data_IF_386510064245
#
_entry.id   IF_386510064245
#
_cell.length_a   1.000
_cell.length_b   1.000
_cell.length_c   1.000
_cell.angle_alpha   90.00
_cell.angle_beta   90.00
_cell.angle_gamma   90.00
#
_symmetry.space_group_name_H-M   'P 1'
#
loop_
_entity.id
_entity.type
_entity.pdbx_description
1 polymer ?
#
# COMPACT_ATOMS: atom_id res chain seq x y z
N UNK A 1 14.45 28.29 -36.58
CA UNK A 1 13.47 26.59 -36.37
C UNK A 1 13.45 27.01 -34.95
N UNK A 2 12.11 26.91 -34.53
CA UNK A 2 11.21 27.51 -32.61
C UNK A 2 11.98 25.62 -32.28
N UNK A 3 12.78 25.98 -31.33
CA UNK A 3 12.81 24.78 -30.23
C UNK A 3 11.65 24.09 -29.61
N UNK A 4 11.09 23.06 -29.60
CA UNK A 4 9.99 22.73 -28.65
C UNK A 4 10.72 21.83 -27.68
N UNK A 5 9.83 22.66 -26.55
CA UNK A 5 9.77 21.93 -24.84
C UNK A 5 8.79 21.42 -24.49
N UNK A 6 9.02 20.14 -23.80
CA UNK A 6 7.67 19.66 -23.10
C UNK A 6 8.12 19.36 -22.06
N UNK A 7 6.91 19.88 -21.12
CA UNK A 7 7.39 19.49 -19.11
C UNK A 7 5.97 18.86 -19.37
N UNK A 8 6.29 17.47 -18.55
CA UNK A 8 4.73 16.22 -18.80
C UNK A 8 4.97 16.55 -17.05
N UNK A 9 3.77 17.16 -16.38
CA UNK A 9 3.72 16.17 -14.98
C UNK A 9 3.11 14.90 -14.63
N UNK A 10 2.93 14.54 -13.58
CA UNK A 10 2.46 13.41 -13.10
C UNK A 10 3.40 12.32 -14.53
N UNK A 11 4.30 12.55 -14.32
CA UNK A 11 5.16 11.49 -15.78
C UNK A 11 5.34 9.90 -15.46
N UNK A 12 5.09 9.57 -14.42
CA UNK A 12 4.90 7.95 -13.81
C UNK A 12 3.74 7.88 -14.39
N UNK A 13 2.83 7.74 -14.79
CA UNK A 13 1.43 7.15 -14.78
C UNK A 13 1.84 6.41 -16.49
N UNK A 14 0.74 5.11 -16.13
CA UNK A 14 1.80 4.44 -17.91
C UNK A 14 1.29 3.99 -18.72
N UNK A 15 0.28 5.12 -18.78
CA UNK A 15 -0.81 5.97 -19.96
C UNK A 15 0.24 6.82 -20.92
N UNK A 16 1.37 6.92 -20.12
CA UNK A 16 2.47 7.90 -20.75
C UNK A 16 3.44 6.95 -22.04
N UNK A 17 3.60 5.56 -21.93
CA UNK A 17 4.80 4.81 -22.33
C UNK A 17 4.15 4.75 -23.83
N UNK A 18 3.41 4.20 -23.97
CA UNK A 18 2.83 4.49 -25.49
C UNK A 18 2.51 5.76 -26.31
N UNK A 19 1.80 7.21 -25.50
CA UNK A 19 1.85 8.21 -26.19
C UNK A 19 3.09 8.67 -26.05
N UNK A 20 4.05 8.81 -24.78
CA UNK A 20 5.56 9.32 -25.02
C UNK A 20 6.45 8.89 -25.86
N UNK A 21 6.15 7.44 -26.55
CA UNK A 21 6.58 7.48 -27.85
C UNK A 21 6.03 7.96 -28.87
N UNK A 22 5.21 7.95 -29.34
CA UNK A 22 4.58 8.69 -30.25
C UNK A 22 4.74 9.81 -30.13
N UNK A 23 5.01 10.85 -29.19
CA UNK A 23 5.34 12.45 -28.89
C UNK A 23 6.91 12.49 -29.14
N UNK A 24 7.65 11.50 -28.70
CA UNK A 24 8.83 11.24 -29.82
C UNK A 24 9.48 11.48 -31.00
N UNK A 25 8.75 10.47 -31.45
CA UNK A 25 8.97 9.87 -32.90
C UNK A 25 8.56 10.96 -33.66
N UNK A 26 6.83 11.79 -33.58
CA UNK A 26 6.73 13.48 -33.98
C UNK A 26 7.77 14.29 -33.87
N UNK A 27 8.18 14.26 -32.13
CA UNK A 27 9.28 15.52 -32.59
C UNK A 27 10.68 14.87 -31.90
N UNK A 28 11.09 14.26 -32.94
CA UNK A 28 12.54 13.82 -32.26
C UNK A 28 13.66 14.84 -31.58
N UNK A 29 12.90 16.09 -31.92
CA UNK A 29 14.71 17.12 -31.25
C UNK A 29 13.73 17.39 -30.57
N UNK A 30 12.45 17.46 -29.53
CA UNK A 30 12.01 17.91 -28.32
C UNK A 30 13.09 17.80 -27.66
N UNK A 31 12.73 18.29 -26.76
CA UNK A 31 13.58 18.25 -24.99
C UNK A 31 12.59 18.13 -24.09
N UNK A 32 12.06 16.87 -23.50
CA UNK A 32 11.47 16.71 -22.34
C UNK A 32 11.65 16.34 -21.22
N UNK A 33 11.02 16.98 -20.03
CA UNK A 33 11.40 16.91 -18.72
C UNK A 33 10.04 16.64 -17.89
N UNK A 34 9.74 15.59 -17.52
CA UNK A 34 9.03 14.83 -16.12
C UNK A 34 9.15 15.12 -15.23
N UNK A 35 8.54 15.63 -14.50
CA UNK A 35 8.13 15.97 -13.37
C UNK A 35 7.30 14.66 -12.33
N UNK A 36 7.48 14.23 -11.63
CA UNK A 36 6.58 13.35 -10.52
C UNK A 36 7.08 13.50 -9.06
N UNK A 37 5.84 13.25 -8.33
CA UNK A 37 6.08 12.95 -6.55
C UNK A 37 6.53 11.73 -5.91
N UNK A 38 5.81 10.31 -7.49
CA UNK A 38 6.21 9.32 -6.79
C UNK A 38 6.80 8.31 -8.53
N UNK A 39 8.44 8.24 -8.64
CA UNK A 39 9.31 8.06 -9.80
C UNK A 39 8.68 6.54 -9.95
N UNK A 40 8.48 5.76 -11.00
CA UNK A 40 8.32 4.09 -11.32
C UNK A 40 10.19 3.75 -11.18
N UNK A 41 10.60 3.18 -10.23
CA UNK A 41 11.83 2.27 -10.12
C UNK A 41 11.68 1.30 -10.39
N UNK A 42 13.03 0.28 -10.52
CA UNK A 42 13.31 -1.05 -10.67
C UNK A 42 12.19 -1.96 -10.07
N UNK A 43 12.16 -1.43 -8.29
CA UNK A 43 11.63 -2.34 -7.52
C UNK A 43 9.98 -2.35 -7.54
N UNK A 44 9.91 -1.16 -8.26
CA UNK A 44 7.97 -0.99 -8.59
C UNK A 44 7.41 -1.01 -9.58
N UNK A 45 8.08 -1.26 -10.58
CA UNK A 45 8.27 -1.54 -11.32
C UNK A 45 6.84 -2.66 -12.26
N UNK A 46 6.50 -3.27 -11.92
CA UNK A 46 5.76 -4.12 -12.19
C UNK A 46 5.49 -5.09 -13.57
N UNK A 47 4.74 -3.86 -14.09
CA UNK A 47 4.73 -4.24 -15.84
C UNK A 47 4.98 -2.63 -16.38
N UNK A 48 5.18 -1.77 -15.96
CA UNK A 48 5.50 -0.18 -16.30
C UNK A 48 6.85 -0.09 -16.54
N UNK A 49 7.27 0.89 -17.25
CA UNK A 49 8.48 1.16 -17.73
C UNK A 49 9.08 2.39 -17.10
N UNK A 50 10.17 2.37 -16.62
CA UNK A 50 10.69 3.08 -15.72
C UNK A 50 10.77 4.27 -15.90
N UNK A 51 10.83 5.49 -14.75
CA UNK A 51 10.78 6.89 -15.43
C UNK A 51 11.74 7.24 -15.46
N UNK A 52 12.98 6.48 -15.56
CA UNK A 52 14.56 6.98 -16.05
C UNK A 52 14.03 6.72 -17.77
N UNK A 53 13.86 5.61 -17.62
CA UNK A 53 13.94 4.86 -19.09
C UNK A 53 13.68 5.44 -20.27
N UNK A 54 12.55 6.33 -19.69
CA UNK A 54 11.40 7.54 -20.05
C UNK A 54 12.27 8.59 -20.64
N UNK A 55 12.46 9.47 -19.36
CA UNK A 55 13.23 10.85 -19.39
C UNK A 55 14.46 10.54 -19.42
N UNK A 56 15.55 9.68 -19.11
CA UNK A 56 16.31 10.00 -18.66
C UNK A 56 17.39 10.42 -17.50
N UNK A 57 18.35 10.55 -17.03
CA UNK A 57 18.66 10.17 -15.62
C UNK A 57 18.13 11.99 -14.88
N UNK A 58 17.73 11.43 -13.27
CA UNK A 58 17.08 12.05 -12.64
C UNK A 58 18.31 13.79 -12.56
N UNK A 59 17.63 14.74 -12.33
CA UNK A 59 17.75 16.04 -12.30
C UNK A 59 18.10 16.82 -11.05
N UNK A 60 16.88 16.51 -10.29
CA UNK A 60 16.60 17.23 -9.08
C UNK A 60 15.83 16.69 -8.07
N UNK A 61 15.98 16.36 -7.38
CA UNK A 61 15.35 15.57 -5.73
C UNK A 61 14.51 16.01 -5.11
N UNK A 62 13.81 16.61 -5.00
CA UNK A 62 12.49 17.42 -3.73
C UNK A 62 12.49 16.19 -2.49
N UNK A 63 12.59 15.49 -1.76
CA UNK A 63 12.04 14.71 -0.89
C UNK A 63 11.00 14.53 0.36
N UNK A 64 10.51 13.91 0.65
CA UNK A 64 9.35 14.93 1.61
C UNK A 64 10.57 14.54 3.16
N UNK A 65 11.83 13.89 2.90
CA UNK A 65 12.60 14.44 4.17
C UNK A 65 13.08 15.74 4.03
N UNK A 66 13.47 16.19 2.89
CA UNK A 66 13.85 17.51 2.53
C UNK A 66 12.80 18.77 3.41
N UNK A 67 11.59 18.42 2.57
CA UNK A 67 10.48 19.21 2.54
C UNK A 67 9.81 19.26 4.16
N UNK A 68 10.04 18.47 4.73
CA UNK A 68 9.72 18.60 6.11
C UNK A 68 10.35 19.51 7.08
N UNK A 69 12.44 19.66 6.99
CA UNK A 69 12.67 20.07 7.86
C UNK A 69 12.10 21.74 7.13
N UNK A 70 12.16 22.45 5.63
CA UNK A 70 11.99 23.45 5.14
C UNK A 70 10.67 23.97 5.35
N UNK A 71 9.67 23.29 6.23
CA UNK A 71 8.58 23.59 6.59
C UNK A 71 6.99 23.29 5.32
N UNK A 72 7.73 23.02 4.39
CA UNK A 72 7.00 22.89 3.06
C UNK A 72 6.23 21.94 2.89
N UNK A 73 6.12 20.87 3.59
CA UNK A 73 5.19 19.62 3.81
C UNK A 73 5.07 19.84 6.04
N UNK A 74 4.16 19.17 6.35
CA UNK A 74 3.30 19.23 7.76
C UNK A 74 4.36 17.87 7.89
N UNK A 75 4.82 17.40 8.83
CA UNK A 75 5.13 15.87 9.51
C UNK A 75 3.94 15.37 10.05
N UNK A 76 4.42 13.75 9.85
CA UNK A 76 3.30 12.99 10.23
C UNK A 76 3.57 12.81 11.53
N UNK A 77 2.79 11.96 12.30
CA UNK A 77 2.93 11.04 13.57
C UNK A 77 2.12 9.76 13.82
N UNK A 78 2.93 8.43 13.19
CA UNK A 78 2.37 7.24 12.42
C UNK A 78 1.68 6.80 14.02
N UNK A 79 0.32 6.20 14.11
CA UNK A 79 -0.14 5.60 15.11
C UNK A 79 -0.31 3.90 14.42
N UNK A 80 0.22 3.64 15.35
CA UNK A 80 0.36 1.63 14.33
C UNK A 80 -0.55 0.85 15.39
N UNK A 81 -1.85 0.38 14.74
CA UNK A 81 -2.83 -0.49 15.28
C UNK A 81 -2.38 -1.77 15.18
N UNK A 82 -2.77 -2.91 16.51
CA UNK A 82 -2.44 -4.09 15.70
C UNK A 82 -3.94 -4.80 15.60
N UNK A 83 -4.03 -5.49 15.12
CA UNK A 83 -5.92 -6.20 14.85
C UNK A 83 -5.88 -7.41 15.50
N UNK A 84 -4.32 -8.45 15.66
CA UNK A 84 -4.66 -9.46 16.01
C UNK A 84 -3.83 -9.69 16.97
N UNK A 85 -3.34 -10.64 17.89
CA UNK A 85 -2.12 -10.92 19.07
C UNK A 85 -0.93 -11.37 17.92
N UNK A 86 0.16 -11.05 18.97
CA UNK A 86 1.49 -11.31 17.99
C UNK A 86 1.53 -12.83 17.83
N UNK A 87 1.30 -13.59 18.86
CA UNK A 87 1.21 -15.02 19.01
C UNK A 87 0.71 -15.34 17.52
N UNK A 88 -0.22 -15.32 17.28
CA UNK A 88 -1.58 -15.90 16.31
C UNK A 88 -0.73 -15.61 15.29
N UNK A 89 -0.64 -14.52 15.04
CA UNK A 89 0.44 -13.76 13.82
C UNK A 89 1.47 -14.86 13.78
N UNK A 90 2.34 -14.78 14.25
CA UNK A 90 3.57 -15.86 14.21
C UNK A 90 2.93 -17.26 14.20
N UNK A 91 2.64 -17.54 14.59
CA UNK A 91 2.14 -19.06 14.84
C UNK A 91 1.36 -19.53 12.81
N UNK A 92 0.56 -18.55 12.70
CA UNK A 92 -0.07 -18.61 10.97
C UNK A 92 0.85 -18.05 9.94
N UNK A 93 1.75 -17.42 9.85
CA UNK A 93 2.85 -17.21 9.40
C UNK A 93 3.47 -18.54 9.09
N UNK A 94 3.76 -19.07 10.52
CA UNK A 94 5.07 -20.22 10.69
C UNK A 94 4.28 -21.18 10.02
N UNK A 95 2.96 -21.75 10.26
CA UNK A 95 2.27 -22.53 9.26
C UNK A 95 1.82 -22.46 8.00
N UNK A 96 1.77 -21.12 7.32
CA UNK A 96 1.52 -20.85 6.08
C UNK A 96 3.05 -21.02 5.38
N UNK A 97 4.46 -20.63 5.92
CA UNK A 97 5.83 -20.50 5.51
C UNK A 97 5.88 -22.88 5.42
N UNK A 98 5.75 -23.24 6.33
CA UNK A 98 5.76 -24.96 6.55
C UNK A 98 4.63 -25.64 5.33
N UNK A 99 3.79 -24.85 5.15
CA UNK A 99 2.34 -25.44 4.75
C UNK A 99 1.78 -26.69 5.34
N UNK A 100 1.74 -25.95 6.21
CA UNK A 100 1.02 -27.39 6.98
C UNK A 100 -0.59 -26.62 7.71
N UNK A 101 -1.43 -27.63 8.16
CA UNK A 101 -2.55 -27.36 8.78
C UNK A 101 -2.94 -27.25 10.36
N UNK A 102 -2.05 -28.23 10.18
CA UNK A 102 -1.93 -28.80 12.16
C UNK A 102 -0.02 -28.64 12.58
N UNK A 103 -0.09 -28.35 14.05
CA UNK A 103 1.47 -28.88 14.63
C UNK A 103 1.87 -30.48 14.22
N UNK A 104 0.71 -31.16 14.67
CA UNK A 104 0.99 -32.75 14.69
C UNK A 104 1.93 -33.11 13.36
N UNK A 105 1.52 -32.38 12.27
CA UNK A 105 2.08 -32.97 10.68
C UNK A 105 3.46 -32.59 10.69
N UNK A 106 4.32 -31.96 11.80
CA UNK A 106 5.48 -31.98 11.88
C UNK A 106 6.12 -32.56 13.30
N UNK A 107 5.08 -33.42 13.67
CA UNK A 107 5.64 -33.90 15.30
C UNK A 107 6.60 -35.00 14.41
N UNK A 108 8.32 -34.77 15.35
CA UNK A 108 9.13 -35.73 14.78
C UNK A 108 10.37 -35.07 13.57
N UNK A 109 9.73 -34.01 13.54
CA UNK A 109 10.60 -33.11 12.13
C UNK A 109 11.34 -32.49 12.68
N UNK A 110 12.25 -32.76 13.09
CA UNK A 110 13.41 -31.07 13.90
C UNK A 110 13.66 -30.41 12.67
N UNK A 111 14.12 -30.49 11.72
CA UNK A 111 14.10 -29.51 10.54
C UNK A 111 12.93 -28.21 10.63
N UNK A 112 11.48 -28.97 10.74
CA UNK A 112 10.66 -28.13 10.53
C UNK A 112 10.00 -27.31 11.91
N UNK A 113 10.69 -28.12 12.95
CA UNK A 113 10.01 -27.31 14.33
C UNK A 113 10.99 -26.35 14.75
N UNK A 114 12.07 -26.35 13.87
CA UNK A 114 13.50 -25.44 14.32
C UNK A 114 12.56 -24.02 13.36
N UNK A 115 12.32 -24.50 12.10
CA UNK A 115 11.67 -23.41 11.28
C UNK A 115 10.13 -22.67 12.24
N UNK A 116 10.00 -24.14 12.90
CA UNK A 116 8.23 -23.39 13.43
C UNK A 116 9.10 -22.37 14.81
N UNK A 117 9.98 -22.66 15.93
CA UNK A 117 10.66 -21.98 16.44
C UNK A 117 10.64 -20.71 16.29
N UNK A 118 11.81 -20.85 15.27
CA UNK A 118 12.16 -19.73 14.44
C UNK A 118 11.13 -18.35 14.88
N UNK A 119 9.82 -19.01 13.64
CA UNK A 119 8.93 -17.87 13.49
C UNK A 119 8.47 -17.16 14.85
N UNK A 120 8.22 -17.80 15.79
CA UNK A 120 7.32 -17.82 17.05
C UNK A 120 7.97 -17.02 18.24
N UNK A 121 9.55 -17.49 17.88
CA UNK A 121 10.64 -16.79 18.87
C UNK A 121 11.00 -15.54 18.52
N UNK A 122 12.01 -15.50 17.35
CA UNK A 122 13.35 -15.29 17.03
C UNK A 122 12.61 -14.51 15.64
N UNK A 123 12.09 -14.30 15.07
CA UNK A 123 11.94 -13.59 13.63
C UNK A 123 11.20 -12.12 13.72
N UNK A 124 11.84 -11.20 13.68
CA UNK A 124 11.27 -9.97 13.54
C UNK A 124 9.69 -9.84 12.81
N UNK A 125 8.91 -9.12 13.09
CA UNK A 125 7.55 -9.13 12.61
C UNK A 125 7.52 -8.21 11.29
N UNK A 126 8.67 -6.89 11.52
CA UNK A 126 8.47 -6.28 10.09
C UNK A 126 9.66 -7.26 9.16
N UNK A 127 9.67 -7.02 8.01
CA UNK A 127 10.88 -6.88 7.11
C UNK A 127 11.94 -5.44 7.72
N UNK A 128 13.29 -6.21 7.26
CA UNK A 128 14.09 -4.96 7.74
C UNK A 128 14.93 -4.53 5.95
N UNK A 129 14.92 -3.39 5.61
CA UNK A 129 15.02 -2.80 4.21
C UNK A 129 16.77 -1.98 4.23
N UNK A 130 17.35 -1.51 3.53
CA UNK A 130 17.93 -0.74 3.27
C UNK A 130 18.12 -0.27 2.02
N UNK A 131 18.08 0.79 1.44
CA UNK A 131 18.68 1.97 0.73
C UNK A 131 16.98 1.12 -0.74
N UNK A 132 16.07 1.12 -0.08
CA UNK A 132 14.77 0.30 -0.97
C UNK A 132 14.99 -0.92 -1.40
N UNK A 133 15.89 -2.30 -0.84
CA UNK A 133 16.60 -3.21 -0.81
C UNK A 133 16.10 -4.23 0.15
N UNK A 134 14.94 -5.23 0.09
CA UNK A 134 14.91 -6.00 1.53
C UNK A 134 16.47 -6.83 1.59
N UNK A 135 16.80 -6.56 2.98
CA UNK A 135 17.96 -7.49 3.60
C UNK A 135 16.75 -8.92 4.21
N UNK A 136 15.78 -8.64 4.84
CA UNK A 136 15.54 -9.74 5.88
C UNK A 136 13.88 -9.75 5.99
N UNK A 137 13.28 -10.91 5.36
CA UNK A 137 11.86 -10.38 5.14
C UNK A 137 11.43 -11.06 7.02
N UNK A 138 10.31 -10.19 7.41
CA UNK A 138 9.95 -10.34 9.05
C UNK A 138 8.87 -11.80 8.75
N UNK A 139 7.97 -11.51 9.61
CA UNK A 139 6.58 -12.72 10.30
C UNK A 139 5.99 -12.20 9.09
N UNK A 140 5.57 -10.95 9.00
CA UNK A 140 3.80 -10.56 7.75
C UNK A 140 4.40 -11.04 6.56
N UNK A 141 5.89 -11.01 6.45
CA UNK A 141 5.43 -11.33 4.68
C UNK A 141 5.61 -12.82 4.30
N UNK A 142 4.98 -13.59 6.00
CA UNK A 142 4.88 -15.14 5.43
C UNK A 142 2.90 -15.36 5.63
N UNK A 143 2.38 -14.31 6.48
CA UNK A 143 0.94 -14.28 6.22
C UNK A 143 0.14 -14.72 4.82
N UNK A 144 -0.76 -15.39 4.76
CA UNK A 144 -1.85 -15.72 3.75
C UNK A 144 -2.32 -14.56 3.16
N UNK A 145 -2.19 -14.10 2.10
CA UNK A 145 -2.77 -12.83 1.34
C UNK A 145 -4.19 -12.74 1.88
N UNK A 146 -4.96 -13.65 2.07
CA UNK A 146 -6.22 -12.86 2.42
C UNK A 146 -6.73 -12.50 4.15
N UNK A 147 -5.20 -12.78 4.67
CA UNK A 147 -5.18 -12.97 6.38
C UNK A 147 -6.18 -11.49 6.53
N UNK A 148 -5.15 -9.96 6.30
CA UNK A 148 -6.07 -8.90 6.44
C UNK A 148 -7.63 -8.59 5.82
N UNK A 149 -7.94 -9.44 4.93
CA UNK A 149 -9.08 -9.03 4.45
C UNK A 149 -10.41 -9.86 4.82
N UNK A 150 -10.30 -10.56 6.20
CA UNK A 150 -11.57 -11.54 6.72
C UNK A 150 -12.58 -9.70 8.19
N UNK A 151 -13.20 -9.81 8.02
CA UNK A 151 -14.35 -9.48 8.67
C UNK A 151 -14.03 -9.29 10.35
N UNK A 152 -13.24 -10.13 10.81
CA UNK A 152 -12.58 -9.75 12.41
C UNK A 152 -11.58 -8.86 12.28
N UNK A 153 -10.94 -8.34 11.37
CA UNK A 153 -10.11 -7.33 11.03
C UNK A 153 -10.80 -6.21 10.89
N UNK A 154 -11.98 -5.95 9.94
CA UNK A 154 -12.17 -5.10 9.49
C UNK A 154 -13.11 -4.55 10.42
N UNK A 155 -14.05 -5.11 11.50
CA UNK A 155 -14.54 -4.75 12.82
C UNK A 155 -13.03 -4.33 13.47
N UNK A 156 -12.09 -4.61 14.11
CA UNK A 156 -11.24 -4.61 14.70
C UNK A 156 -10.68 -3.09 14.18
N UNK A 157 -10.39 -2.42 13.02
CA UNK A 157 -10.02 -1.16 12.33
C UNK A 157 -11.13 -0.33 12.67
N UNK A 158 -12.48 -0.62 12.54
CA UNK A 158 -13.85 0.09 12.36
C UNK A 158 -14.03 0.41 13.87
N UNK A 159 -13.58 -0.21 14.88
CA UNK A 159 -13.87 -0.37 16.22
C UNK A 159 -12.78 0.64 17.00
N UNK A 160 -11.54 0.59 16.36
CA UNK A 160 -10.36 1.70 16.51
C UNK A 160 -10.42 3.00 16.05
N UNK A 161 -10.91 3.36 15.02
CA UNK A 161 -11.52 4.40 14.15
C UNK A 161 -12.29 5.30 15.18
N UNK A 162 -13.93 4.31 15.37
CA UNK A 162 -14.76 4.85 16.20
C UNK A 162 -14.08 4.94 17.80
N UNK A 163 -13.31 4.46 18.36
CA UNK A 163 -12.95 4.76 19.95
C UNK A 163 -12.21 6.25 19.97
N UNK A 164 -11.39 6.20 18.79
CA UNK A 164 -10.26 7.46 18.89
C UNK A 164 -11.20 8.27 17.88
N UNK A 165 -12.06 8.45 17.29
CA UNK A 165 -12.59 9.70 16.70
C UNK A 165 -12.51 11.13 17.05
N UNK A 166 -13.34 11.21 18.18
CA UNK A 166 -13.04 12.70 18.70
C UNK A 166 -11.75 12.99 19.20
N UNK A 167 -10.61 11.61 20.08
CA UNK A 167 -9.42 12.69 19.69
C UNK A 167 -8.85 13.10 18.53
N UNK A 168 -8.49 12.30 17.45
CA UNK A 168 -7.63 12.73 16.13
C UNK A 168 -8.53 13.27 15.45
N UNK A 169 -10.23 13.14 15.29
CA UNK A 169 -10.92 14.42 14.63
C UNK A 169 -11.11 15.91 14.97
N UNK A 170 -10.71 15.90 16.28
CA UNK A 170 -10.82 16.93 17.25
C UNK A 170 -12.20 17.20 17.14
N UNK A 171 -13.15 16.31 17.81
CA UNK A 171 -14.38 16.24 18.12
C UNK A 171 -15.37 17.23 16.70
N UNK A 172 -14.52 16.01 15.68
CA UNK A 172 -14.98 16.33 14.05
C UNK A 172 -15.13 17.51 13.50
N UNK A 173 -13.70 18.28 13.97
CA UNK A 173 -13.30 19.70 13.24
C UNK A 173 -12.74 19.12 12.16
N UNK A 174 -12.13 17.69 12.29
CA UNK A 174 -11.30 17.38 11.26
C UNK A 174 -12.11 15.77 10.69
N UNK A 175 -11.75 15.68 9.22
CA UNK A 175 -11.90 14.63 8.37
C UNK A 175 -11.06 13.90 8.38
N UNK A 176 -11.16 12.30 8.00
CA UNK A 176 -10.54 11.36 7.97
C UNK A 176 -10.78 10.39 6.79
N UNK A 177 -9.28 10.05 5.84
CA UNK A 177 -9.90 9.00 4.92
C UNK A 177 -8.98 8.12 5.26
N UNK A 178 -10.20 7.06 5.06
CA UNK A 178 -9.61 5.73 4.88
C UNK A 178 -9.07 5.13 3.61
N UNK A 179 -8.20 4.77 3.27
CA UNK A 179 -7.93 4.07 2.13
C UNK A 179 -7.88 2.59 2.12
N UNK A 180 -8.57 1.85 1.34
CA UNK A 180 -8.60 0.30 1.32
C UNK A 180 -8.00 -0.34 -0.16
N UNK A 181 -8.13 -1.40 0.58
CA UNK A 181 -6.88 -1.85 -0.99
C UNK A 181 -7.79 -2.48 -2.35
N UNK A 182 -8.82 -2.01 -2.28
CA UNK A 182 -10.06 -2.72 -3.30
C UNK A 182 -11.25 -1.95 -3.24
N UNK A 183 -12.00 -1.41 -4.26
CA UNK A 183 -13.61 -1.16 -4.34
C UNK A 183 -14.91 -2.42 -3.27
N UNK A 184 -14.58 -3.29 -3.05
CA UNK A 184 -15.28 -3.90 -1.93
C UNK A 184 -14.92 -4.10 -0.89
N UNK A 185 -13.66 -4.02 -0.74
CA UNK A 185 -13.22 -3.20 0.89
C UNK A 185 -13.71 -1.76 1.21
N UNK A 186 -13.94 -1.06 0.32
CA UNK A 186 -14.32 0.29 0.59
C UNK A 186 -15.84 0.41 1.33
N UNK A 187 -17.12 -0.88 0.19
CA UNK A 187 -18.08 -1.29 0.47
C UNK A 187 -18.36 -1.63 1.40
N UNK A 188 -17.43 -2.68 1.72
CA UNK A 188 -17.68 -3.47 3.11
C UNK A 188 -17.40 -2.70 4.14
N UNK A 189 -16.33 -2.05 4.26
CA UNK A 189 -16.36 -0.85 5.35
C UNK A 189 -17.35 0.30 5.84
N UNK A 190 -18.06 0.73 4.66
CA UNK A 190 -19.28 2.11 4.33
C UNK A 190 -20.20 1.18 5.05
N UNK A 191 -20.28 -0.09 4.57
CA UNK A 191 -21.85 -0.69 5.20
C UNK A 191 -21.60 -0.95 7.04
N UNK A 192 -20.29 -1.77 7.21
CA UNK A 192 -19.58 -1.96 8.51
C UNK A 192 -19.69 -0.50 9.55
N UNK A 193 -19.49 0.58 9.65
CA UNK A 193 -20.07 1.79 9.78
C UNK A 193 -21.11 2.40 9.69
N UNK A 194 -21.52 2.38 8.96
CA UNK A 194 -23.43 2.47 8.45
C UNK A 194 -24.03 1.85 9.95
N UNK A 195 -23.85 0.56 9.54
CA UNK A 195 -24.25 -0.23 10.81
C UNK A 195 -24.43 -0.30 12.05
N UNK A 196 -23.25 -0.26 12.47
CA UNK A 196 -22.60 -0.21 13.59
C UNK A 196 -22.04 0.87 14.67
N UNK A 197 -21.79 2.12 13.39
CA UNK A 197 -21.65 3.41 13.91
C UNK A 197 -22.23 4.43 13.28
N UNK A 198 -23.81 4.45 13.57
CA UNK A 198 -24.25 5.24 12.72
C UNK A 198 -24.17 6.69 13.37
N UNK A 199 -23.52 7.36 14.22
CA UNK A 199 -22.79 8.89 14.85
C UNK A 199 -21.92 8.71 13.71
N UNK A 200 -21.42 8.57 13.16
CA UNK A 200 -20.24 9.05 11.76
C UNK A 200 -20.90 9.36 11.06
N UNK A 201 -20.49 10.20 10.11
CA UNK A 201 -21.08 10.22 8.50
C UNK A 201 -19.97 10.17 7.95
N UNK A 202 -20.13 8.60 7.31
CA UNK A 202 -19.22 8.22 6.39
C UNK A 202 -19.67 8.15 4.89
N UNK A 203 -18.61 8.54 4.25
CA UNK A 203 -19.56 8.19 2.73
C UNK A 203 -18.39 7.48 1.84
N UNK A 204 -18.57 6.81 0.89
CA UNK A 204 -17.51 5.86 -0.05
C UNK A 204 -17.05 6.80 -0.91
N UNK A 205 -15.84 6.39 -1.69
CA UNK A 205 -15.76 7.00 -2.81
C UNK A 205 -15.28 6.20 -3.43
N UNK A 206 -15.43 6.43 -4.99
CA UNK A 206 -14.50 4.99 -5.31
C UNK A 206 -15.28 5.19 -7.24
N UNK A 207 -14.16 5.05 -8.15
CA UNK A 207 -14.87 4.99 -9.72
C UNK A 207 -15.06 3.85 -10.14
N UNK A 208 -16.73 3.61 -10.50
CA UNK A 208 -17.68 3.08 -11.18
C UNK A 208 -17.30 2.11 -12.35
N UNK A 209 -16.64 3.03 -13.08
CA UNK A 209 -15.65 2.27 -14.47
C UNK A 209 -14.74 1.70 -14.07
N UNK A 210 -14.24 1.69 -12.82
CA UNK A 210 -13.00 1.01 -12.61
C UNK A 210 -13.79 -0.56 -12.26
N UNK A 211 -12.90 -1.87 -13.53
CA UNK A 211 -12.99 -2.95 -12.80
C UNK A 211 -12.04 -3.71 -11.98
N UNK A 212 -12.09 -3.48 -10.82
CA UNK A 212 -10.81 -3.88 -9.69
C UNK A 212 -10.93 -5.25 -9.28
N UNK A 213 -11.51 -6.16 -10.00
CA UNK A 213 -11.91 -7.76 -9.79
C UNK A 213 -12.65 -8.29 -11.05
N UNK A 214 -12.30 -9.44 -11.03
CA UNK A 214 -13.28 -10.55 -12.29
C UNK A 214 -14.74 -10.33 -12.27
N UNK A 215 -15.04 -9.69 -11.17
CA UNK A 215 -16.86 -9.96 -10.72
C UNK A 215 -17.42 -8.48 -11.49
N UNK A 216 -17.20 -7.79 -12.19
CA UNK A 216 -17.48 -6.41 -12.44
C UNK A 216 -17.71 -5.34 -12.50
N UNK A 217 -18.54 -4.37 -13.10
CA UNK A 217 -18.31 -2.69 -12.56
C UNK A 217 -18.91 -2.56 -11.04
N UNK A 218 -19.02 -1.89 -10.33
CA UNK A 218 -19.65 -1.40 -9.61
C UNK A 218 -20.43 -0.03 -10.02
N UNK A 219 -21.56 -0.36 -9.14
CA UNK A 219 -22.77 0.90 -9.41
C UNK A 219 -22.99 1.77 -8.14
N UNK A 220 -22.92 2.76 -7.99
CA UNK A 220 -23.87 3.66 -6.99
C UNK A 220 -25.51 2.95 -6.88
N UNK A 221 -25.73 2.32 -5.82
CA UNK A 221 -27.10 2.56 -5.23
C UNK A 221 -27.81 3.55 -4.68
#
# INVERSE_FOLDING_TARGET
KKRLVLVIDECHRSVYGTMLQTIKDTFPRALLFGFTGTPVVEENAKNEIETKTLFGDELHKYSIANAIPDKNVLAFDPYMVTTYKEEEVRRIAAMNRLKIKSLDEIEGDEEKMKVYEKFTTDLPMESDYEEDAVIKHGVEHYLPADFYRKDIHHRAVAADIYKNWDTYSRNSMFHAILATENIPEAIEYYKLFRENYPSLNVVAIFDDSIDNNDDGIYKED
#
